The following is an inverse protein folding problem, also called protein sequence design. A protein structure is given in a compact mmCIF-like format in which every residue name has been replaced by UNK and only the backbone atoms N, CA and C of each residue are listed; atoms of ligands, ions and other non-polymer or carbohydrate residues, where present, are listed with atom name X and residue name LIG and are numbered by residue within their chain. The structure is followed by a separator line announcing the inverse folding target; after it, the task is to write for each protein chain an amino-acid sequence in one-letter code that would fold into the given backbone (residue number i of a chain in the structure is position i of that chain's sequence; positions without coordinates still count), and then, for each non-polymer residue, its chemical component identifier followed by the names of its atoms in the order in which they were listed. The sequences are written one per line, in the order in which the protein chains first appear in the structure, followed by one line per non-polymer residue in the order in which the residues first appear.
data_IF_380329479543
#
_entry.id   IF_380329479543
#
_cell.length_a   1.000
_cell.length_b   1.000
_cell.length_c   1.000
_cell.angle_alpha   90.00
_cell.angle_beta   90.00
_cell.angle_gamma   90.00
#
_symmetry.space_group_name_H-M   'P 1'
#
loop_
_entity.id
_entity.type
_entity.pdbx_description
1 polymer ?
#
# COMPACT_ATOMS: atom_id res chain seq x y z
N UNK A 1 12.62 26.76 26.34
CA UNK A 1 12.28 25.46 27.17
C UNK A 1 12.19 24.73 25.41
N UNK A 2 14.02 24.02 25.07
CA UNK A 2 13.72 23.80 23.66
C UNK A 2 14.05 22.05 23.78
N UNK A 3 13.38 21.04 23.44
CA UNK A 3 13.40 20.10 23.55
C UNK A 3 14.12 19.55 22.08
N UNK A 4 15.72 18.58 22.78
CA UNK A 4 16.55 17.97 21.73
C UNK A 4 16.15 16.63 21.86
N UNK A 5 15.59 16.46 20.70
CA UNK A 5 15.36 15.20 20.06
C UNK A 5 16.82 14.48 20.28
N UNK A 6 17.19 13.75 20.80
CA UNK A 6 18.31 12.92 20.49
C UNK A 6 18.11 11.56 19.75
N UNK A 7 18.86 11.66 18.62
CA UNK A 7 18.64 10.46 17.43
C UNK A 7 19.81 9.45 17.94
N UNK A 8 19.51 8.34 18.72
CA UNK A 8 20.41 7.55 19.29
C UNK A 8 20.02 6.61 18.05
N UNK A 9 21.15 5.92 16.90
CA UNK A 9 21.28 4.77 16.46
C UNK A 9 22.55 4.30 16.72
N UNK A 10 22.51 3.59 17.47
CA UNK A 10 23.67 2.63 18.16
C UNK A 10 23.89 1.45 17.19
N UNK A 11 24.51 1.85 16.00
CA UNK A 11 25.10 0.27 15.64
C UNK A 11 26.40 -0.05 16.30
N UNK A 12 26.13 -1.51 16.67
CA UNK A 12 27.07 -1.97 17.54
C UNK A 12 27.35 -3.37 16.79
N UNK A 13 28.06 -3.32 15.71
CA UNK A 13 29.01 -4.10 15.14
C UNK A 13 30.14 -4.21 15.73
N UNK A 14 29.69 -5.76 16.54
CA UNK A 14 31.17 -6.50 17.41
C UNK A 14 30.97 -8.01 17.24
N UNK A 15 31.53 -8.83 15.57
CA UNK A 15 31.09 -9.79 15.49
C UNK A 15 31.92 -10.41 14.12
N UNK A 16 33.38 -10.48 14.32
CA UNK A 16 34.06 -11.09 13.91
C UNK A 16 33.66 -12.11 12.51
N UNK A 17 33.46 -12.15 11.06
CA UNK A 17 32.59 -12.98 10.24
C UNK A 17 33.39 -12.42 8.88
N UNK A 18 34.34 -13.19 8.18
CA UNK A 18 35.44 -12.90 7.24
C UNK A 18 34.29 -11.92 6.50
N UNK A 19 34.90 -11.54 5.37
CA UNK A 19 34.76 -9.94 4.64
C UNK A 19 34.29 -11.25 3.39
N UNK A 20 33.60 -11.61 2.72
CA UNK A 20 32.96 -11.53 2.09
C UNK A 20 32.30 -10.30 1.54
N UNK A 21 33.77 -9.95 0.47
CA UNK A 21 33.79 -8.61 0.00
C UNK A 21 33.11 -9.29 -1.57
N UNK A 22 32.60 -9.71 -2.41
CA UNK A 22 32.07 -10.22 -3.46
C UNK A 22 30.43 -9.84 -3.06
N UNK A 23 29.61 -10.12 -2.10
CA UNK A 23 28.24 -9.95 -1.95
C UNK A 23 27.75 -8.54 -2.47
N UNK A 24 27.03 -9.07 -3.38
CA UNK A 24 26.43 -7.49 -4.54
C UNK A 24 25.36 -7.48 -3.25
N UNK A 25 25.00 -5.89 -3.62
CA UNK A 25 24.21 -4.96 -2.74
C UNK A 25 22.52 -5.80 -2.70
N UNK A 26 22.32 -6.91 -3.56
CA UNK A 26 21.46 -7.07 -3.09
C UNK A 26 21.21 -8.41 -2.00
N UNK A 27 22.20 -9.06 -1.82
CA UNK A 27 22.82 -9.85 -1.01
C UNK A 27 22.90 -9.19 0.50
N UNK A 28 23.64 -7.88 0.54
CA UNK A 28 23.43 -6.89 1.64
C UNK A 28 22.07 -6.74 2.17
N UNK A 29 20.88 -6.54 1.72
CA UNK A 29 19.74 -5.89 2.13
C UNK A 29 19.04 -7.14 2.22
N UNK A 30 19.11 -8.60 1.71
CA UNK A 30 18.71 -9.69 2.11
C UNK A 30 18.93 -9.85 3.28
N UNK A 31 20.39 -9.88 3.97
CA UNK A 31 20.74 -10.05 5.24
C UNK A 31 19.95 -9.04 6.23
N UNK A 32 19.48 -8.19 5.60
CA UNK A 32 18.46 -7.13 6.81
C UNK A 32 17.19 -7.43 7.26
N UNK A 33 16.60 -8.55 6.37
CA UNK A 33 15.22 -8.47 6.16
C UNK A 33 14.94 -8.95 7.43
N UNK A 34 13.56 -8.44 7.75
CA UNK A 34 13.12 -8.68 8.87
C UNK A 34 11.85 -9.63 8.72
N UNK A 35 11.78 -10.91 8.92
CA UNK A 35 10.42 -12.24 9.22
C UNK A 35 9.72 -11.34 10.25
N UNK A 36 8.17 -11.64 9.15
CA UNK A 36 6.89 -11.08 10.35
C UNK A 36 6.16 -12.43 10.02
N UNK A 37 5.48 -12.78 10.83
CA UNK A 37 4.42 -13.86 11.14
C UNK A 37 2.70 -13.04 11.69
N UNK A 38 2.06 -13.91 11.76
CA UNK A 38 0.67 -13.44 12.50
C UNK A 38 1.22 -13.53 14.04
N UNK A 39 1.69 -14.38 14.31
CA UNK A 39 2.07 -14.58 15.88
C UNK A 39 3.10 -13.68 16.29
N UNK A 40 3.95 -13.16 15.33
CA UNK A 40 4.74 -11.97 16.03
C UNK A 40 4.84 -10.81 15.09
N UNK A 41 3.70 -10.30 14.84
CA UNK A 41 3.75 -9.03 13.74
C UNK A 41 4.13 -7.61 14.01
N UNK A 42 4.21 -7.28 12.86
CA UNK A 42 5.48 -5.94 12.80
C UNK A 42 4.37 -4.84 11.96
N UNK A 43 4.77 -3.67 12.55
CA UNK A 43 4.51 -2.49 11.65
C UNK A 43 5.83 -1.71 10.82
N UNK A 44 5.55 -1.57 9.41
CA UNK A 44 6.89 -0.88 9.08
C UNK A 44 6.61 0.72 8.06
N UNK A 45 7.29 0.72 8.38
CA UNK A 45 7.42 2.39 7.79
C UNK A 45 8.38 2.75 7.11
N UNK A 46 7.95 2.90 5.12
CA UNK A 46 8.76 3.48 4.15
C UNK A 46 8.27 4.78 3.64
N UNK A 47 9.91 5.66 3.76
CA UNK A 47 9.65 7.35 3.06
C UNK A 47 10.34 6.95 1.86
N UNK A 48 9.91 7.99 1.13
CA UNK A 48 10.66 8.66 -0.17
C UNK A 48 11.64 9.14 0.24
N UNK A 49 11.52 9.77 1.42
CA UNK A 49 12.51 10.86 2.01
C UNK A 49 12.04 12.23 1.30
N UNK A 50 10.84 12.44 0.72
CA UNK A 50 10.15 13.71 0.64
C UNK A 50 8.95 13.67 1.72
N UNK A 51 7.69 13.54 0.89
CA UNK A 51 6.84 14.10 1.77
C UNK A 51 5.77 13.05 1.52
N UNK A 52 6.30 11.85 1.13
CA UNK A 52 5.56 10.24 1.08
C UNK A 52 6.16 9.58 2.08
N UNK A 53 5.23 8.55 2.49
CA UNK A 53 5.10 7.54 3.48
C UNK A 53 4.28 6.37 3.34
N UNK A 54 4.75 5.37 3.07
CA UNK A 54 4.20 4.03 3.27
C UNK A 54 3.85 3.41 4.35
N UNK A 55 2.61 3.12 5.23
CA UNK A 55 3.21 2.03 6.77
C UNK A 55 2.03 1.26 6.59
N UNK A 56 2.03 0.37 7.85
CA UNK A 56 1.12 -0.62 8.27
C UNK A 56 1.29 -1.64 8.54
N UNK A 57 0.71 -2.64 9.21
CA UNK A 57 0.93 -3.73 10.23
C UNK A 57 1.81 -4.88 8.10
N UNK A 58 3.11 -5.64 8.61
CA UNK A 58 2.78 -6.21 7.75
C UNK A 58 2.14 -7.64 7.37
N UNK A 59 2.13 -7.95 8.72
CA UNK A 59 0.58 -9.21 8.54
C UNK A 59 0.03 -8.95 9.76
N UNK A 60 -1.36 -8.71 9.12
CA UNK A 60 -2.32 -8.63 10.21
C UNK A 60 -3.49 -7.52 10.19
N UNK A 61 -4.30 -7.34 10.48
CA UNK A 61 -5.36 -6.54 10.65
C UNK A 61 -4.59 -5.12 11.22
N UNK A 62 -4.74 -4.08 9.96
CA UNK A 62 -4.32 -2.76 10.84
C UNK A 62 -5.09 -2.54 12.39
N UNK A 63 -3.73 -1.96 12.97
CA UNK A 63 -4.09 -1.65 14.53
C UNK A 63 -3.88 -0.03 14.66
N UNK A 64 -3.25 0.72 13.45
CA UNK A 64 -3.22 2.39 13.99
C UNK A 64 -3.97 2.97 12.57
N UNK A 65 -4.44 3.70 13.36
CA UNK A 65 -5.63 4.83 12.01
C UNK A 65 -3.93 5.78 10.97
N UNK A 66 -2.63 5.65 11.27
CA UNK A 66 -1.58 5.94 10.42
C UNK A 66 -1.16 4.35 9.30
N UNK A 67 -2.18 4.02 8.84
CA UNK A 67 -1.62 2.52 8.23
C UNK A 67 -2.27 3.33 6.84
N UNK A 68 -1.20 2.52 5.30
CA UNK A 68 -1.81 2.99 4.32
C UNK A 68 -0.78 3.91 3.75
N UNK A 69 -1.06 4.46 2.07
CA UNK A 69 0.03 5.77 1.71
C UNK A 69 -0.34 6.88 2.04
N UNK A 70 0.35 7.85 2.89
CA UNK A 70 0.04 9.26 3.03
C UNK A 70 1.50 10.36 2.06
N UNK A 71 0.71 11.28 1.48
CA UNK A 71 1.42 12.42 1.33
C UNK A 71 1.07 13.95 2.52
N UNK A 72 2.69 14.03 2.54
CA UNK A 72 1.97 15.81 3.72
C UNK A 72 1.43 15.45 4.97
N UNK A 73 0.95 14.18 5.40
CA UNK A 73 0.37 14.16 6.51
C UNK A 73 -1.29 13.51 6.67
N UNK A 74 -1.29 13.73 4.99
CA UNK A 74 -2.97 13.07 4.55
C UNK A 74 -2.64 11.80 4.46
N UNK A 75 -3.59 10.88 4.42
CA UNK A 75 -4.23 9.73 4.29
C UNK A 75 -4.54 9.91 3.01
N UNK A 76 -3.65 8.74 2.16
CA UNK A 76 -4.25 8.83 0.85
C UNK A 76 -5.29 7.71 -0.12
N UNK A 77 -5.09 6.71 0.60
CA UNK A 77 -5.26 5.05 0.69
C UNK A 77 -4.79 4.68 1.92
N UNK A 78 -6.18 4.09 2.72
CA UNK A 78 -6.02 3.34 4.00
C UNK A 78 -5.73 1.51 3.61
N UNK A 79 -5.74 1.43 2.72
CA UNK A 79 -4.95 -0.09 1.82
C UNK A 79 -5.50 -0.70 0.83
N UNK A 80 -5.23 -1.89 0.78
CA UNK A 80 -5.81 -2.33 -0.22
C UNK A 80 -5.97 -4.51 -0.24
N UNK A 81 -6.53 -4.94 -1.57
CA UNK A 81 -6.16 -6.24 -1.40
C UNK A 81 -6.11 -6.66 -3.06
N UNK A 82 -5.72 -7.92 -3.32
CA UNK A 82 -5.79 -8.29 -4.96
C UNK A 82 -6.83 -9.57 -4.49
N UNK A 83 -8.19 -9.71 -4.66
CA UNK A 83 -9.03 -11.01 -4.84
C UNK A 83 -9.40 -11.76 -6.07
N UNK A 84 -9.01 -13.08 -5.94
CA UNK A 84 -8.89 -14.05 -6.99
C UNK A 84 -10.31 -14.40 -7.31
N UNK A 85 -10.37 -15.37 -8.32
CA UNK A 85 -11.59 -15.74 -9.02
C UNK A 85 -12.71 -16.74 -8.05
N UNK A 86 -11.83 -17.30 -7.34
CA UNK A 86 -12.30 -18.30 -6.30
C UNK A 86 -12.91 -17.31 -5.04
N UNK A 87 -12.54 -15.88 -4.94
CA UNK A 87 -12.89 -15.36 -3.88
C UNK A 87 -12.14 -15.05 -2.69
N UNK A 88 -10.45 -16.03 -3.25
CA UNK A 88 -9.53 -15.78 -2.03
C UNK A 88 -9.03 -14.26 -2.10
N UNK A 89 -9.39 -13.71 -1.36
CA UNK A 89 -8.64 -12.33 -0.56
C UNK A 89 -6.83 -12.53 -0.10
N UNK A 90 -6.13 -12.24 -1.22
CA UNK A 90 -4.96 -11.23 -0.87
C UNK A 90 -4.35 -9.78 -0.11
N UNK A 91 -4.59 -10.15 0.80
CA UNK A 91 -4.34 -8.64 2.12
C UNK A 91 -3.46 -8.72 3.00
N UNK A 92 -3.41 -8.04 3.55
CA UNK A 92 -1.99 -7.85 4.54
C UNK A 92 -3.01 -8.87 5.90
N UNK A 93 -3.94 -8.54 6.09
CA UNK A 93 -4.96 -9.56 7.29
C UNK A 93 -4.82 -11.21 6.75
N UNK A 94 -4.67 -11.85 5.19
CA UNK A 94 -4.56 -12.99 5.40
C UNK A 94 -3.36 -13.37 4.66
N UNK A 95 -2.53 -12.65 4.94
CA UNK A 95 -0.90 -12.95 4.59
C UNK A 95 -0.02 -14.25 6.07
N UNK A 96 -0.07 -15.18 5.00
CA UNK A 96 0.94 -16.05 6.18
C UNK A 96 2.16 -15.88 6.62
N UNK A 97 2.38 -14.70 6.29
CA UNK A 97 4.39 -14.31 6.37
C UNK A 97 4.29 -12.84 5.58
N UNK A 98 5.29 -12.37 6.08
CA UNK A 98 5.89 -11.20 5.37
C UNK A 98 7.53 -11.01 5.67
N UNK A 99 8.36 -10.32 4.53
CA UNK A 99 9.51 -10.34 4.67
C UNK A 99 10.11 -8.56 4.63
N UNK A 100 10.08 -7.69 5.58
CA UNK A 100 10.26 -6.00 5.43
C UNK A 100 11.88 -6.15 5.27
N UNK A 101 12.41 -5.30 4.40
CA UNK A 101 13.64 -4.93 4.32
C UNK A 101 13.31 -3.39 4.01
N UNK A 102 15.03 -2.79 4.11
CA UNK A 102 15.10 -1.30 4.20
C UNK A 102 14.54 -0.06 2.67
N UNK A 103 14.09 -1.49 1.85
CA UNK A 103 13.53 -0.64 0.22
C UNK A 103 12.00 -1.26 -0.08
N UNK A 104 11.93 -2.53 0.48
CA UNK A 104 10.77 -3.09 0.12
C UNK A 104 10.22 -3.77 1.45
N UNK A 105 8.84 -4.50 1.09
CA UNK A 105 8.29 -5.48 2.25
C UNK A 105 7.88 -6.64 0.91
N UNK A 106 7.81 -7.83 1.20
CA UNK A 106 7.51 -8.46 0.66
C UNK A 106 6.81 -9.46 1.59
N UNK A 107 5.32 -10.23 1.18
CA UNK A 107 4.01 -10.55 1.65
C UNK A 107 4.11 -12.35 0.75
N UNK A 108 3.46 -12.93 1.51
CA UNK A 108 3.37 -14.08 1.42
C UNK A 108 2.03 -14.93 1.46
N UNK A 109 1.50 -15.64 0.71
CA UNK A 109 0.35 -16.27 0.67
C UNK A 109 0.71 -17.87 0.04
N UNK A 110 0.07 -19.38 0.85
CA UNK A 110 -0.37 -19.97 0.31
C UNK A 110 -1.89 -20.30 -0.10
N UNK A 111 -2.14 -20.65 -0.98
CA UNK A 111 -3.02 -20.69 -1.63
C UNK A 111 -4.13 -22.69 -1.10
N UNK A 112 -5.09 -22.57 -0.89
CA UNK A 112 -5.68 -23.88 -0.77
C UNK A 112 -5.36 -25.15 -1.84
N UNK A 113 -5.27 -24.55 -3.06
CA UNK A 113 -5.20 -25.02 -4.30
C UNK A 113 -3.51 -25.42 -3.82
N UNK A 114 -2.55 -24.65 -3.41
CA UNK A 114 -0.98 -25.53 -2.90
C UNK A 114 -0.20 -24.29 -3.81
N UNK A 115 -0.18 -23.69 -4.58
CA UNK A 115 0.43 -22.51 -4.77
C UNK A 115 0.46 -21.30 -3.95
N UNK A 116 2.09 -20.47 -4.10
CA UNK A 116 2.46 -19.83 -3.54
C UNK A 116 1.93 -17.98 -3.97
N UNK A 117 1.38 -17.68 -3.91
CA UNK A 117 1.71 -15.64 -4.43
C UNK A 117 2.46 -15.35 -3.59
N UNK A 118 3.09 -14.02 -4.07
CA UNK A 118 4.16 -13.29 -3.29
C UNK A 118 3.56 -11.69 -3.81
N UNK A 119 3.78 -10.93 -3.30
CA UNK A 119 3.52 -9.79 -3.29
C UNK A 119 4.50 -8.46 -2.87
N UNK A 120 5.53 -8.17 -3.91
CA UNK A 120 6.51 -6.90 -3.54
C UNK A 120 6.01 -5.80 -3.64
N UNK A 121 6.07 -4.81 -2.19
CA UNK A 121 5.25 -3.69 -2.26
C UNK A 121 7.16 -2.66 -1.89
N UNK A 122 7.00 -1.51 -2.89
CA UNK A 122 8.11 -0.43 -3.56
C UNK A 122 7.58 1.29 -3.34
N UNK A 123 8.27 1.46 -2.15
CA UNK A 123 7.78 2.96 -2.16
C UNK A 123 8.52 3.23 -3.48
N UNK A 124 8.39 4.50 -4.69
CA UNK A 124 8.96 5.21 -5.51
C UNK A 124 9.84 6.03 -5.55
N UNK A 125 11.03 6.12 -5.46
CA UNK A 125 12.25 7.34 -5.01
C UNK A 125 11.29 8.52 -5.56
N UNK A 126 11.42 9.60 -5.00
CA UNK A 126 11.04 10.87 -5.46
C UNK A 126 9.63 11.10 -6.34
N UNK A 127 8.62 9.88 -5.72
CA UNK A 127 7.72 10.03 -6.64
C UNK A 127 6.65 10.02 -5.54
N UNK A 128 5.36 10.90 -5.55
CA UNK A 128 4.33 10.35 -4.67
C UNK A 128 3.51 9.38 -4.85
N UNK A 129 4.24 7.82 -4.49
CA UNK A 129 3.21 6.55 -5.40
C UNK A 129 3.92 5.64 -4.66
N UNK A 130 3.73 4.59 -4.83
CA UNK A 130 4.29 3.04 -4.51
C UNK A 130 3.53 2.20 -5.53
N UNK A 131 4.59 1.01 -5.97
CA UNK A 131 4.14 -0.39 -6.76
C UNK A 131 4.14 -1.66 -6.08
N UNK A 132 3.26 -2.23 -6.54
CA UNK A 132 2.76 -3.51 -5.67
C UNK A 132 3.11 -4.65 -7.13
N UNK A 133 3.65 -5.29 -6.84
CA UNK A 133 4.19 -6.57 -8.04
C UNK A 133 3.75 -7.87 -7.59
N UNK A 134 2.43 -8.29 -7.57
CA UNK A 134 1.97 -10.09 -7.68
C UNK A 134 2.69 -10.71 -8.01
N UNK A 135 3.66 -12.12 -8.01
CA UNK A 135 4.16 -13.03 -9.14
C UNK A 135 3.27 -14.32 -8.38
N UNK A 136 3.28 -15.32 -8.73
CA UNK A 136 2.44 -16.25 -8.95
C UNK A 136 0.85 -16.24 -8.68
N UNK A 137 0.13 -15.43 -9.94
CA UNK A 137 -1.14 -15.09 -9.56
C UNK A 137 -2.04 -16.35 -10.27
N UNK A 138 -2.84 -17.34 -9.58
CA UNK A 138 -2.92 -18.30 -11.04
C UNK A 138 -3.69 -17.73 -11.88
N UNK A 139 -4.16 -18.24 -13.01
CA UNK A 139 -5.07 -17.74 -13.81
C UNK A 139 -6.50 -18.05 -13.33
N UNK A 140 -7.28 -17.12 -14.34
CA UNK A 140 -8.35 -16.60 -14.18
C UNK A 140 -8.75 -15.46 -14.04
N UNK A 141 -9.68 -14.70 -13.55
CA UNK A 141 -10.35 -13.81 -13.40
C UNK A 141 -9.43 -13.34 -11.83
N UNK A 142 -9.29 -11.94 -11.90
CA UNK A 142 -9.24 -10.95 -10.53
C UNK A 142 -9.55 -9.80 -10.20
N UNK A 143 -9.50 -9.26 -8.98
CA UNK A 143 -10.02 -7.89 -8.85
C UNK A 143 -8.69 -7.06 -7.74
N UNK A 144 -8.42 -6.66 -8.23
CA UNK A 144 -7.98 -5.41 -7.36
C UNK A 144 -8.57 -4.38 -6.78
N UNK A 145 -8.90 -3.74 -4.79
CA UNK A 145 -9.52 -3.52 -4.23
C UNK A 145 -8.61 -2.30 -3.60
N UNK A 146 -8.75 -1.22 -3.67
CA UNK A 146 -8.40 -0.10 -3.17
C UNK A 146 -9.21 0.44 -1.89
N UNK A 147 -8.49 0.66 -0.98
CA UNK A 147 -9.51 1.46 0.10
C UNK A 147 -9.23 2.34 0.38
N UNK A 148 -9.88 3.81 -0.79
CA UNK A 148 -9.45 5.06 -0.42
C UNK A 148 -9.97 6.18 0.62
N UNK A 149 -8.88 6.82 1.49
CA UNK A 149 -8.86 7.54 2.29
C UNK A 149 -8.08 8.92 2.84
N UNK A 150 -8.88 9.91 1.81
CA UNK A 150 -8.09 11.30 1.47
C UNK A 150 -8.47 12.42 2.59
N UNK A 151 -8.36 11.70 3.90
CA UNK A 151 -8.34 12.60 4.85
C UNK A 151 -7.32 13.08 5.66
N UNK A 152 -7.35 14.39 6.34
CA UNK A 152 -5.82 14.61 7.41
C UNK A 152 -6.39 13.59 8.61
N UNK A 153 -5.03 12.87 8.87
CA UNK A 153 -5.03 11.83 10.03
C UNK A 153 -5.98 12.07 11.24
N UNK A 154 -6.04 13.50 11.83
CA UNK A 154 -6.78 13.47 13.01
C UNK A 154 -8.82 14.19 12.67
N UNK A 155 -9.09 14.01 11.27
CA UNK A 155 -10.04 14.17 10.92
C UNK A 155 -10.92 13.24 10.94
N UNK A 156 -11.92 12.74 11.79
CA UNK A 156 -12.89 11.84 11.29
C UNK A 156 -14.03 12.18 9.98
N UNK A 157 -13.91 12.18 8.94
CA UNK A 157 -14.91 12.88 7.36
C UNK A 157 -15.31 11.35 7.03
N UNK A 158 -16.56 11.51 6.33
CA UNK A 158 -16.87 10.62 5.37
C UNK A 158 -17.40 11.62 3.61
N UNK A 159 -16.00 12.23 3.72
CA UNK A 159 -16.29 12.66 2.20
C UNK A 159 -16.56 12.06 0.82
N UNK A 160 -17.18 12.84 0.23
CA UNK A 160 -17.73 12.61 -1.03
C UNK A 160 -16.40 12.32 -2.12
N UNK A 161 -17.06 12.16 -2.98
CA UNK A 161 -15.06 11.19 -3.88
C UNK A 161 -16.33 11.43 -4.98
N UNK A 162 -14.88 11.73 -6.10
CA UNK A 162 -15.10 11.95 -7.52
C UNK A 162 -14.82 10.68 -8.24
N UNK A 163 -15.08 9.37 -8.74
CA UNK A 163 -14.25 8.05 -9.26
C UNK A 163 -14.41 8.53 -10.81
N UNK A 164 -13.76 8.30 -11.84
CA UNK A 164 -13.47 7.95 -13.18
C UNK A 164 -12.66 7.24 -13.35
N UNK A 165 -13.23 6.03 -14.27
CA UNK A 165 -12.43 5.09 -14.91
C UNK A 165 -12.29 5.24 -16.57
N UNK A 166 -10.98 5.55 -16.77
CA UNK A 166 -10.24 6.31 -18.13
C UNK A 166 -9.34 5.48 -18.50
N UNK A 167 -9.20 4.74 -19.61
CA UNK A 167 -7.71 4.14 -20.34
C UNK A 167 -7.04 3.35 -19.37
N UNK A 168 -7.91 2.61 -18.86
CA UNK A 168 -7.75 1.91 -18.12
C UNK A 168 -6.89 2.11 -16.41
N UNK A 169 -6.87 3.21 -16.34
CA UNK A 169 -6.63 3.54 -14.64
C UNK A 169 -7.89 4.31 -14.05
N UNK A 170 -7.98 3.82 -12.77
CA UNK A 170 -9.32 4.20 -11.89
C UNK A 170 -8.33 5.53 -11.49
N UNK A 171 -9.03 6.83 -11.38
CA UNK A 171 -8.65 7.98 -10.69
C UNK A 171 -9.68 8.21 -9.76
N UNK A 172 -9.50 9.05 -8.37
CA UNK A 172 -9.86 9.24 -7.28
C UNK A 172 -9.62 10.76 -6.68
N UNK A 173 -10.31 11.51 -6.77
CA UNK A 173 -10.21 12.72 -5.83
C UNK A 173 -11.72 12.92 -5.21
N UNK A 174 -11.26 13.88 -3.78
CA UNK A 174 -12.43 14.34 -3.08
C UNK A 174 -13.47 15.01 -3.98
N UNK A 175 -14.43 15.24 -3.97
CA UNK A 175 -15.43 15.96 -4.74
C UNK A 175 -15.34 17.67 -3.97
N UNK A 176 -14.99 17.86 -2.96
CA UNK A 176 -14.78 19.72 -2.25
C UNK A 176 -13.97 19.48 -2.29
N UNK A 177 -12.80 18.91 -3.19
CA UNK A 177 -11.22 19.55 -3.44
C UNK A 177 -10.81 18.43 -4.82
N UNK A 178 -11.18 18.89 -5.61
CA UNK A 178 -10.78 18.11 -6.79
C UNK A 178 -9.57 18.86 -7.67
N UNK A 179 -9.00 20.41 -6.80
CA UNK A 179 -8.08 20.96 -7.03
C UNK A 179 -6.71 21.34 -6.10
N UNK A 180 -5.72 21.68 -6.20
CA UNK A 180 -4.80 21.94 -4.86
C UNK A 180 -4.86 23.21 -4.93
N UNK A 181 -4.92 23.97 -3.50
CA UNK A 181 -5.28 24.97 -3.39
C UNK A 181 -4.12 25.28 -2.90
N UNK A 182 -3.77 27.07 -2.86
CA UNK A 182 -3.18 27.77 -2.78
C UNK A 182 -1.80 27.44 -1.52
N UNK A 183 -0.72 27.40 -1.77
CA UNK A 183 0.66 26.68 -0.63
C UNK A 183 0.21 25.18 0.22
N UNK A 184 -0.72 24.50 -0.09
CA UNK A 184 -1.16 23.06 0.07
C UNK A 184 -0.17 22.43 -0.90
N UNK A 185 0.44 21.04 0.44
CA UNK A 185 1.21 20.05 -0.36
C UNK A 185 1.00 18.73 -0.59
N UNK A 186 -0.77 18.54 -0.24
CA UNK A 186 -1.07 17.35 -0.82
C UNK A 186 -1.50 16.96 -2.07
N UNK A 187 -1.38 15.89 -2.82
CA UNK A 187 -2.12 15.81 -3.77
C UNK A 187 -4.01 15.26 -3.75
N UNK A 188 -4.47 16.70 -4.43
CA UNK A 188 -5.88 16.70 -4.90
C UNK A 188 -6.18 14.86 -5.69
N UNK A 189 -5.77 14.42 -6.50
CA UNK A 189 -5.66 13.22 -7.23
C UNK A 189 -5.15 11.78 -6.66
N UNK A 190 -5.42 10.82 -7.37
CA UNK A 190 -5.41 9.30 -6.46
C UNK A 190 -5.56 8.37 -8.09
N UNK A 191 -4.31 7.94 -8.34
CA UNK A 191 -4.57 7.36 -9.72
C UNK A 191 -3.99 5.51 -9.35
N UNK A 192 -4.73 4.90 -10.08
CA UNK A 192 -4.40 3.18 -9.58
C UNK A 192 -4.51 2.84 -11.04
N UNK A 193 -3.18 2.35 -11.70
CA UNK A 193 -3.41 1.74 -12.59
C UNK A 193 -2.83 0.07 -12.08
N UNK A 194 -3.50 -1.39 -12.67
CA UNK A 194 -3.25 -2.41 -13.38
C UNK A 194 -3.14 -3.44 -14.31
N UNK A 195 -1.60 -3.45 -14.38
CA UNK A 195 -1.87 -4.54 -15.43
C UNK A 195 -2.72 -5.59 -15.41
N UNK A 196 -2.80 -6.01 -16.93
CA UNK A 196 -3.88 -6.73 -17.45
C UNK A 196 -5.47 -6.76 -16.81
N UNK A 197 -5.99 -5.28 -16.42
CA UNK A 197 -7.44 -4.85 -16.43
C UNK A 197 -7.53 -4.49 -17.49
N UNK A 198 -9.07 -4.09 -17.69
CA UNK A 198 -9.69 -3.93 -18.85
C UNK A 198 -10.97 -3.35 -18.53
N UNK A 199 -11.39 -3.67 -17.12
CA UNK A 199 -13.06 -3.52 -16.54
C UNK A 199 -12.60 -2.57 -15.25
N UNK A 200 -13.80 -2.01 -14.59
CA UNK A 200 -14.44 -1.51 -13.32
C UNK A 200 -15.54 -1.88 -12.99
N UNK A 201 -15.64 -2.26 -11.88
CA UNK A 201 -16.95 -2.59 -11.18
C UNK A 201 -17.00 -1.26 -10.11
N UNK A 202 -17.40 -0.42 -10.63
CA UNK A 202 -18.02 0.95 -9.24
C UNK A 202 -18.73 0.16 -7.81
N UNK A 203 -18.82 0.55 -6.89
CA UNK A 203 -19.47 0.82 -5.46
C UNK A 203 -19.96 1.61 -5.02
N UNK A 204 -18.92 2.10 -4.55
CA UNK A 204 -19.15 3.74 -4.11
C UNK A 204 -19.81 3.76 -2.57
N UNK A 205 -19.30 2.66 -1.39
CA UNK A 205 -19.52 2.59 -0.20
C UNK A 205 -18.56 2.91 0.76
N UNK A 206 -18.73 3.08 2.11
CA UNK A 206 -17.86 3.35 3.12
C UNK A 206 -17.80 2.01 3.64
N UNK A 207 -16.23 1.87 4.16
CA UNK A 207 -16.10 0.81 5.09
C UNK A 207 -15.66 1.33 6.69
N UNK A 208 -16.35 1.29 7.53
CA UNK A 208 -15.99 1.63 8.81
C UNK A 208 -15.31 0.61 9.42
N UNK A 209 -14.12 1.44 9.83
CA UNK A 209 -12.85 0.51 10.76
C UNK A 209 -12.64 1.25 12.17
N UNK A 210 -11.97 0.28 12.48
CA UNK A 210 -11.85 0.87 13.68
C UNK A 210 -10.07 0.17 14.04
N UNK A 211 -9.32 1.21 15.04
CA UNK A 211 -7.72 1.05 14.77
C UNK A 211 -7.73 0.57 16.80
N UNK A 212 -8.01 -0.25 17.22
CA UNK A 212 -7.51 -0.69 18.56
C UNK A 212 -6.54 -0.43 19.56
N UNK A 213 -4.86 0.00 18.51
CA UNK A 213 -4.30 0.82 19.09
C UNK A 213 -4.34 2.49 19.18
N UNK A 214 -5.41 2.96 18.97
CA UNK A 214 -5.51 4.44 18.59
C UNK A 214 -6.84 4.64 19.46
N UNK A 215 -6.89 4.07 20.46
CA UNK A 215 -8.50 4.25 20.90
C UNK A 215 -8.33 5.26 21.84
N UNK A 216 -6.67 5.66 22.72
CA UNK A 216 -6.27 6.77 23.18
C UNK A 216 -6.53 8.69 22.84
N UNK A 217 -6.81 8.35 21.35
CA UNK A 217 -6.96 9.08 20.28
C UNK A 217 -8.05 9.52 19.82
N UNK A 218 -9.36 9.04 20.24
CA UNK A 218 -10.54 9.22 19.54
C UNK A 218 -10.68 9.58 18.33
N UNK A 219 -10.54 10.41 17.86
CA UNK A 219 -10.44 11.00 16.29
C UNK A 219 -9.68 9.65 15.37
N UNK A 220 -8.73 9.21 15.82
CA UNK A 220 -8.01 8.02 15.86
C UNK A 220 -8.23 7.04 15.79
N UNK A 221 -9.22 6.46 16.20
CA UNK A 221 -9.39 5.39 16.83
C UNK A 221 -10.56 4.86 15.17
N UNK A 222 -11.21 5.59 14.58
CA UNK A 222 -11.81 5.44 13.63
C UNK A 222 -11.75 5.83 12.47
N UNK A 223 -12.24 5.59 11.09
CA UNK A 223 -11.91 5.82 9.90
C UNK A 223 -13.46 5.18 8.93
N UNK A 224 -13.41 5.90 7.93
CA UNK A 224 -14.24 5.23 7.01
C UNK A 224 -14.16 5.63 5.68
N UNK A 225 -12.85 4.23 4.95
CA UNK A 225 -12.54 4.28 4.15
C UNK A 225 -13.47 4.20 2.78
N UNK A 226 -12.99 5.18 1.45
CA UNK A 226 -14.13 4.67 0.69
C UNK A 226 -13.86 3.67 -0.06
N UNK A 227 -14.79 2.54 -0.21
CA UNK A 227 -14.35 1.83 -1.53
C UNK A 227 -14.88 2.06 -3.21
N UNK A 228 -14.10 2.68 -4.03
CA UNK A 228 -14.45 2.89 -5.21
C UNK A 228 -15.00 1.96 -6.17
N UNK A 229 -14.31 0.83 -6.35
CA UNK A 229 -15.22 -0.34 -6.46
C UNK A 229 -13.96 -1.30 -7.45
N UNK A 230 -14.06 -1.94 -7.83
CA UNK A 230 -13.40 -3.67 -8.23
C UNK A 230 -12.61 -3.14 -9.85
N UNK A 231 -10.75 -3.34 -9.81
CA UNK A 231 -10.48 -2.61 -10.85
C UNK A 231 -10.01 -4.14 -11.38
N UNK A 232 -10.74 -4.93 -12.45
CA UNK A 232 -10.72 -6.24 -12.98
C UNK A 232 -9.95 -6.45 -14.11
N UNK A 233 -9.16 -7.83 -13.98
CA UNK A 233 -8.53 -8.22 -15.28
C UNK A 233 -8.22 -9.92 -15.13
N UNK A 234 -7.60 -10.20 -15.93
CA UNK A 234 -7.22 -11.93 -16.57
C UNK A 234 -5.71 -11.87 -16.52
N UNK A 235 -5.87 -13.38 -15.74
CA UNK A 235 -4.25 -13.86 -16.39
C UNK A 235 -4.63 -15.14 -17.23
N UNK A 236 -4.38 -14.98 -18.56
CA UNK A 236 -5.00 -16.27 -19.72
C UNK A 236 -4.32 -17.46 -19.13
N UNK A 237 -5.94 -18.93 -19.20
CA UNK A 237 -5.68 -20.15 -18.72
C UNK A 237 -4.47 -20.55 -19.20
N UNK A 238 -3.51 -20.46 -20.64
CA UNK A 238 -2.65 -20.99 -21.19
C UNK A 238 -1.32 -20.95 -20.07
N UNK A 239 -1.46 -19.80 -19.96
CA UNK A 239 -0.41 -19.70 -18.36
C UNK A 239 -0.38 -20.18 -17.23
N UNK A 240 -0.33 -21.11 -16.38
CA UNK A 240 -0.19 -21.64 -15.30
C UNK A 240 -0.26 -20.62 -13.97
N UNK A 241 0.73 -19.64 -13.93
CA UNK A 241 0.67 -18.42 -13.05
C UNK A 241 1.12 -16.65 -14.13
N UNK A 242 0.45 -16.28 -13.11
CA UNK A 242 0.98 -14.46 -13.74
C UNK A 242 1.21 -13.93 -12.95
N UNK A 243 1.61 -12.41 -13.64
CA UNK A 243 2.13 -11.34 -12.55
C UNK A 243 1.28 -10.10 -12.62
N UNK A 244 0.25 -9.78 -11.38
CA UNK A 244 -0.31 -9.07 -11.86
C UNK A 244 0.57 -7.59 -11.09
N UNK A 245 0.73 -6.22 -11.83
CA UNK A 245 1.92 -5.12 -11.33
C UNK A 245 0.44 -4.37 -11.21
N UNK A 246 0.41 -3.50 -9.94
CA UNK A 246 -0.64 -2.56 -9.62
C UNK A 246 0.58 -1.14 -9.01
N UNK A 247 0.19 -0.19 -9.61
CA UNK A 247 1.15 1.24 -9.47
C UNK A 247 -0.12 1.74 -9.07
N UNK A 248 0.06 2.54 -8.05
CA UNK A 248 -0.17 3.81 -7.29
C UNK A 248 0.36 5.38 -7.49
N UNK A 249 -0.14 6.26 -8.02
CA UNK A 249 0.55 7.29 -7.52
C UNK A 249 -0.50 8.26 -7.52
N UNK A 250 -0.18 9.91 -7.21
CA UNK A 250 -1.20 10.55 -7.09
C UNK A 250 -0.46 12.24 -7.98
N UNK A 251 -1.38 13.39 -7.92
CA UNK A 251 -0.52 14.09 -9.08
C UNK A 251 -1.99 15.20 -8.56
N UNK A 252 -1.30 16.26 -9.25
CA UNK A 252 -2.55 17.41 -8.95
C UNK A 252 -3.45 17.77 -9.37
N UNK A 253 -3.79 16.92 -10.75
CA UNK A 253 -4.91 16.54 -11.30
C UNK A 253 -4.86 15.64 -12.17
N UNK A 254 -6.26 14.86 -12.27
CA UNK A 254 -6.47 13.71 -13.01
C UNK A 254 -5.77 13.07 -13.72
N UNK A 255 -5.28 13.78 -14.84
CA UNK A 255 -4.28 12.99 -15.71
C UNK A 255 -2.65 13.29 -15.25
N UNK A 256 -2.09 14.45 -14.49
CA UNK A 256 -1.06 14.54 -14.27
C UNK A 256 -0.60 12.84 -12.86
N UNK A 257 -2.04 12.30 -12.03
CA UNK A 257 -2.33 11.69 -11.67
C UNK A 257 -2.22 10.23 -12.26
N UNK A 258 -2.82 9.66 -13.25
CA UNK A 258 -2.87 8.82 -14.28
C UNK A 258 -1.52 8.45 -15.25
N UNK A 259 -0.79 9.15 -15.39
CA UNK A 259 0.61 9.77 -16.17
C UNK A 259 1.95 9.41 -15.45
N UNK A 260 1.37 9.22 -14.02
CA UNK A 260 2.49 8.92 -13.13
C UNK A 260 2.34 7.48 -12.58
N UNK A 261 1.20 7.07 -12.93
CA UNK A 261 0.92 5.19 -12.59
C UNK A 261 0.87 4.70 -13.91
#
# INVERSE_FOLDING_TARGET
MLYRFVLSILLLVAGASACRADAGPDALLADLAIGVTPVHPREFIFTDKGAAHLCGEAVGPATRSYHGFYVAMHEILDGWALRLEDGTELSAVTADEARVRPDRMERVWRLPSGETVTATVTLLDRSDGFRILYEGVPAGTFAFLPRVDMRFLWKVTRPAYLVEWREGVLRVAREDRPSRGEGERHPPWLAVAVSGADDFAADGRHLSSTYPKSAARNAMERANPYLPGEIRGRIPLRVPSGRVEVVVATGDDSDTAADAA
#
